data_IF_879509488166
#
_entry.id   IF_879509488166
#
_cell.length_a   1.000
_cell.length_b   1.000
_cell.length_c   1.000
_cell.angle_alpha   90.00
_cell.angle_beta   90.00
_cell.angle_gamma   90.00
#
_symmetry.space_group_name_H-M   'P 1'
#
loop_
_entity.id
_entity.type
_entity.pdbx_description
1 polymer ?
#
# COMPACT_ATOMS: atom_id res chain seq x y z
N UNK A 1 -2.63 -0.14 6.30
CA UNK A 1 -3.61 0.93 5.45
C UNK A 1 -4.59 0.56 4.26
N UNK A 2 -5.06 1.43 3.98
CA UNK A 2 -6.45 0.60 2.89
C UNK A 2 -7.25 -0.42 3.13
N UNK A 3 -7.42 -0.78 4.70
CA UNK A 3 -7.98 -2.20 4.26
C UNK A 3 -9.17 -2.64 4.28
N UNK A 4 -10.39 -1.55 3.86
CA UNK A 4 -11.43 -1.19 3.57
C UNK A 4 -11.92 -1.91 1.85
N UNK A 5 -10.28 -2.08 1.20
CA UNK A 5 -10.14 -2.12 -0.46
C UNK A 5 -10.35 -3.51 -0.68
N UNK A 6 -10.20 -4.23 -1.77
CA UNK A 6 -10.21 -5.33 -2.30
C UNK A 6 -9.54 -6.78 -1.82
N UNK A 7 -8.52 -5.67 -1.40
CA UNK A 7 -7.09 -6.59 -0.85
C UNK A 7 -6.95 -6.37 0.31
N UNK A 8 -7.02 -5.24 0.73
CA UNK A 8 -7.34 -4.73 2.08
C UNK A 8 -8.00 -5.60 3.35
N UNK A 9 -9.13 -5.86 2.65
CA UNK A 9 -10.19 -6.41 3.25
C UNK A 9 -9.93 -7.72 3.63
N UNK A 10 -9.48 -8.80 2.67
CA UNK A 10 -8.84 -10.28 2.51
C UNK A 10 -7.92 -10.30 3.90
N UNK A 11 -6.91 -9.19 3.56
CA UNK A 11 -5.06 -9.22 3.85
C UNK A 11 -5.59 -8.78 5.33
N UNK A 12 -6.27 -8.01 5.73
CA UNK A 12 -6.24 -8.01 7.26
C UNK A 12 -6.87 -9.05 7.79
N UNK A 13 -8.12 -9.79 7.58
CA UNK A 13 -8.62 -10.96 8.13
C UNK A 13 -7.68 -12.38 7.75
N UNK A 14 -7.34 -12.13 6.40
CA UNK A 14 -5.96 -13.19 7.18
C UNK A 14 -5.16 -13.20 8.15
N UNK A 15 -4.48 -11.76 8.28
CA UNK A 15 -3.32 -11.82 9.37
C UNK A 15 -4.03 -11.27 10.27
N UNK A 16 -5.09 -10.99 10.78
CA UNK A 16 -6.20 -11.31 12.13
C UNK A 16 -6.33 -12.76 12.43
N UNK A 17 -6.40 -13.92 11.75
CA UNK A 17 -6.32 -14.94 11.58
C UNK A 17 -5.13 -15.77 12.23
N UNK A 18 -4.15 -15.13 11.37
CA UNK A 18 -2.54 -15.67 11.58
C UNK A 18 -2.23 -15.01 13.16
N UNK A 19 -2.11 -13.99 13.66
CA UNK A 19 -1.50 -13.05 14.09
C UNK A 19 -2.07 -12.64 15.60
N UNK A 20 -3.31 -13.04 15.69
CA UNK A 20 -4.71 -12.29 16.31
C UNK A 20 -5.11 -11.21 16.23
N UNK A 21 -6.38 -10.99 16.33
CA UNK A 21 -7.41 -9.74 16.03
C UNK A 21 -7.19 -8.55 16.80
N UNK A 22 -6.52 -8.74 17.48
CA UNK A 22 -5.98 -7.54 18.84
C UNK A 22 -4.72 -7.09 18.12
N UNK A 23 -3.88 -7.47 17.16
CA UNK A 23 -2.63 -7.71 17.10
C UNK A 23 -2.75 -6.56 15.12
N UNK A 24 -3.46 -6.50 14.91
CA UNK A 24 -4.12 -6.01 13.73
C UNK A 24 -4.84 -5.22 13.42
N UNK A 25 -4.20 -3.73 13.02
CA UNK A 25 -5.28 -2.66 13.14
C UNK A 25 -6.01 -2.32 11.27
N UNK A 26 -7.32 -2.51 11.25
CA UNK A 26 -7.96 -1.76 10.09
C UNK A 26 -7.84 -0.27 10.25
N UNK A 27 -6.30 -0.22 8.72
CA UNK A 27 -6.50 1.35 8.82
C UNK A 27 -7.25 1.78 7.42
N UNK A 28 -8.23 2.72 7.79
CA UNK A 28 -9.57 3.50 6.78
C UNK A 28 -9.34 4.61 6.64
N UNK A 29 -9.76 5.69 5.68
CA UNK A 29 -10.34 6.67 5.49
C UNK A 29 -11.47 7.10 5.71
N UNK A 30 -12.06 7.87 6.17
CA UNK A 30 -13.27 8.72 6.54
C UNK A 30 -14.40 8.29 5.40
N UNK A 31 -15.23 7.76 5.57
CA UNK A 31 -16.62 7.28 4.21
C UNK A 31 -16.38 6.05 3.81
N UNK A 32 -14.83 5.04 4.17
CA UNK A 32 -14.73 3.92 3.63
C UNK A 32 -14.38 3.43 5.15
N UNK A 33 -15.56 3.03 6.15
CA UNK A 33 -15.31 2.24 7.20
C UNK A 33 -15.67 1.32 6.94
N UNK A 34 -14.92 0.45 8.06
CA UNK A 34 -14.77 -1.50 7.73
C UNK A 34 -16.08 -1.06 8.43
N UNK A 35 -16.69 -2.67 8.12
CA UNK A 35 -18.70 -3.20 7.80
C UNK A 35 -18.21 -4.94 8.09
N UNK A 36 -19.01 -5.11 8.99
CA UNK A 36 -19.31 -6.73 9.31
C UNK A 36 -18.42 -7.30 10.04
N UNK A 37 -17.82 -8.10 9.67
CA UNK A 37 -16.84 -8.98 10.59
C UNK A 37 -15.25 -8.56 10.11
N UNK A 38 -15.02 -7.76 9.40
CA UNK A 38 -14.25 -6.68 9.28
C UNK A 38 -14.07 -5.92 10.68
N UNK A 39 -14.95 -5.09 11.17
CA UNK A 39 -15.26 -3.87 12.03
C UNK A 39 -15.34 -5.07 13.23
N UNK A 40 -16.11 -6.13 13.25
CA UNK A 40 -16.51 -6.97 14.71
C UNK A 40 -15.13 -7.63 15.10
N UNK A 41 -14.39 -8.15 14.28
CA UNK A 41 -13.37 -8.64 14.65
C UNK A 41 -12.25 -8.14 15.09
N UNK A 42 -11.57 -6.94 15.38
CA UNK A 42 -10.74 -6.43 15.92
C UNK A 42 -10.42 -5.25 15.69
N UNK A 43 -9.27 -4.39 16.03
CA UNK A 43 -9.25 -2.94 16.05
C UNK A 43 -9.56 -2.43 14.46
N UNK A 44 -9.34 -1.15 14.86
CA UNK A 44 -9.56 -0.14 13.89
C UNK A 44 -9.55 1.17 13.90
N UNK A 45 -8.59 1.99 12.71
CA UNK A 45 -8.31 3.38 13.17
C UNK A 45 -8.24 4.03 11.68
N UNK A 46 -8.46 5.18 11.92
CA UNK A 46 -8.74 6.41 10.28
C UNK A 46 -7.06 6.53 10.54
N UNK A 47 -6.81 6.47 8.93
CA UNK A 47 -5.40 6.66 8.58
C UNK A 47 -5.65 7.15 7.69
N UNK A 48 -5.12 8.63 7.42
CA UNK A 48 -4.89 9.33 5.79
C UNK A 48 -3.11 8.95 5.37
N UNK A 49 -2.76 8.41 4.16
CA UNK A 49 -1.51 8.53 4.15
C UNK A 49 -0.70 9.59 3.56
N UNK A 50 -1.81 11.00 3.60
CA UNK A 50 -1.65 12.30 2.87
C UNK A 50 -1.64 13.15 4.66
N UNK A 51 -1.50 12.49 5.43
CA UNK A 51 -1.55 13.28 6.64
C UNK A 51 -0.37 11.83 7.44
N UNK A 52 1.24 12.64 7.48
CA UNK A 52 2.35 11.91 8.60
C UNK A 52 1.69 11.63 9.86
N UNK A 53 1.12 12.67 10.78
CA UNK A 53 0.87 12.74 11.53
C UNK A 53 -0.11 11.79 12.45
N UNK A 54 -1.16 11.79 11.40
CA UNK A 54 -1.68 10.43 11.75
C UNK A 54 -1.53 9.32 11.33
N UNK A 55 -0.43 8.66 10.78
CA UNK A 55 0.04 7.60 10.46
C UNK A 55 0.76 7.88 11.56
N UNK A 56 1.52 8.53 12.67
CA UNK A 56 2.43 8.16 13.25
C UNK A 56 1.79 8.11 14.32
N UNK A 57 0.28 8.92 15.02
CA UNK A 57 -0.56 8.58 16.16
C UNK A 57 -0.60 7.12 15.99
N UNK A 58 -1.45 6.80 14.81
CA UNK A 58 -1.95 5.30 15.08
C UNK A 58 -0.92 4.15 15.56
N UNK A 59 0.87 4.32 14.68
CA UNK A 59 1.99 3.82 14.86
C UNK A 59 2.11 3.52 16.65
N UNK A 60 2.02 4.76 17.13
CA UNK A 60 2.42 4.90 18.35
C UNK A 60 1.74 4.52 19.43
N UNK A 61 0.00 5.05 19.08
CA UNK A 61 -1.05 3.67 19.73
C UNK A 61 -1.01 2.65 19.61
N UNK A 62 -1.18 2.05 18.85
CA UNK A 62 -0.82 0.61 18.57
C UNK A 62 0.62 -0.23 18.65
N UNK A 63 1.23 0.40 19.18
CA UNK A 63 2.86 -0.49 18.88
C UNK A 63 3.22 -1.09 17.41
N UNK A 64 2.93 -0.67 16.52
CA UNK A 64 2.93 -1.33 15.32
C UNK A 64 4.40 -1.09 14.81
N UNK A 65 4.76 -2.39 14.00
CA UNK A 65 6.10 -2.95 13.62
C UNK A 65 5.97 -3.18 12.73
N UNK A 66 4.91 -3.52 12.00
CA UNK A 66 4.30 -3.64 10.77
C UNK A 66 3.65 -2.77 9.65
N UNK A 67 3.95 -2.46 9.01
CA UNK A 67 2.54 -1.53 7.95
C UNK A 67 2.50 -1.75 6.59
N UNK A 68 1.36 -2.48 6.26
CA UNK A 68 0.91 -2.67 5.11
C UNK A 68 0.27 -1.68 4.28
N UNK A 69 1.45 -1.00 3.58
CA UNK A 69 0.25 0.39 2.58
C UNK A 69 -0.06 -0.13 1.48
N UNK A 70 -1.44 -0.66 1.57
CA UNK A 70 -2.65 -0.87 0.35
C UNK A 70 -2.99 0.47 -0.30
N UNK A 71 -2.92 1.76 0.11
CA UNK A 71 -3.24 2.87 -0.12
C UNK A 71 -2.95 3.42 -1.43
N UNK A 72 -4.00 3.36 -2.59
CA UNK A 72 -3.39 3.79 -4.07
C UNK A 72 -4.93 4.50 -4.62
N UNK A 73 -4.44 4.86 -5.89
CA UNK A 73 -5.77 4.69 -6.52
C UNK A 73 -5.99 3.58 -7.77
N UNK A 74 -6.91 3.17 -8.42
CA UNK A 74 -6.64 2.41 -9.57
C UNK A 74 -6.53 2.93 -10.61
N UNK A 75 -5.69 2.32 -11.83
CA UNK A 75 -5.48 2.78 -12.68
C UNK A 75 -6.03 4.04 -13.86
N UNK A 76 -7.54 3.41 -13.59
CA UNK A 76 -8.52 4.41 -14.65
C UNK A 76 -8.64 5.87 -13.62
N UNK A 77 -8.70 5.34 -12.57
CA UNK A 77 -9.14 6.37 -11.52
C UNK A 77 -7.68 7.68 -11.29
N UNK A 78 -6.89 6.70 -11.23
CA UNK A 78 -5.35 7.76 -11.50
C UNK A 78 -4.90 8.67 -12.99
N UNK A 79 -5.58 8.20 -13.93
CA UNK A 79 -5.58 8.75 -15.21
C UNK A 79 -6.62 10.27 -14.75
N UNK A 80 -7.63 9.71 -14.70
CA UNK A 80 -8.74 10.96 -14.60
C UNK A 80 -8.12 11.92 -13.39
N UNK A 81 -6.95 11.45 -12.52
CA UNK A 81 -7.37 12.57 -11.45
C UNK A 81 -5.62 12.28 -10.80
N UNK A 82 -4.48 12.88 -11.72
CA UNK A 82 -3.31 12.58 -11.85
C UNK A 82 -2.59 13.19 -10.92
N UNK A 83 -2.79 14.32 -10.12
CA UNK A 83 -2.28 14.84 -8.87
C UNK A 83 -2.86 14.09 -7.89
N UNK A 84 -4.03 13.34 -7.60
CA UNK A 84 -4.73 13.26 -6.45
C UNK A 84 -4.17 11.70 -6.50
N UNK A 85 -3.54 11.39 -7.82
CA UNK A 85 -2.75 9.86 -7.63
C UNK A 85 -0.92 10.01 -7.17
N UNK A 86 -0.82 11.11 -7.78
CA UNK A 86 0.69 11.83 -6.84
C UNK A 86 0.18 11.66 -5.65
N UNK A 87 -0.25 12.40 -4.86
CA UNK A 87 -0.66 12.88 -3.78
C UNK A 87 -0.80 11.18 -2.57
N UNK A 88 -1.70 10.59 -2.99
CA UNK A 88 -1.88 9.33 -2.36
C UNK A 88 -0.27 8.37 -2.60
N UNK A 89 -0.23 8.17 -3.78
CA UNK A 89 0.56 7.21 -4.72
C UNK A 89 2.24 7.45 -3.94
N UNK A 90 2.67 8.04 -4.16
CA UNK A 90 3.45 9.24 -3.82
C UNK A 90 4.47 9.88 -2.88
N UNK A 91 3.68 11.34 -1.95
CA UNK A 91 3.51 11.55 -0.92
C UNK A 91 2.91 10.60 0.04
N UNK A 92 1.55 10.12 0.10
CA UNK A 92 1.75 9.14 1.18
C UNK A 92 2.33 8.03 0.97
N UNK A 93 3.36 7.26 0.27
CA UNK A 93 4.18 6.60 0.44
C UNK A 93 5.59 7.09 1.06
N UNK A 94 5.92 7.86 0.71
CA UNK A 94 6.82 8.85 1.42
C UNK A 94 6.72 9.38 2.83
N UNK A 95 5.41 9.40 3.14
CA UNK A 95 5.13 9.33 4.78
C UNK A 95 5.00 8.45 5.36
N UNK A 96 4.35 7.14 4.51
CA UNK A 96 4.91 6.15 5.18
C UNK A 96 6.34 5.54 5.57
N UNK A 97 7.28 5.80 4.19
CA UNK A 97 8.07 5.25 4.94
C UNK A 97 8.95 6.04 5.87
N UNK A 98 8.78 7.43 5.76
CA UNK A 98 9.88 8.33 6.92
C UNK A 98 8.89 7.88 8.50
N UNK A 99 8.08 7.78 8.42
CA UNK A 99 7.36 6.71 9.50
C UNK A 99 7.86 5.83 9.80
N UNK A 100 7.97 4.77 9.13
CA UNK A 100 8.62 3.42 9.46
C UNK A 100 10.31 3.66 9.79
N UNK A 101 10.67 4.59 9.12
CA UNK A 101 12.04 4.86 9.21
C UNK A 101 12.50 5.34 10.71
N UNK A 102 11.29 6.43 11.30
CA UNK A 102 11.46 7.06 12.46
C UNK A 102 10.82 6.01 13.78
N UNK A 103 10.06 5.26 13.59
CA UNK A 103 9.77 4.13 15.00
C UNK A 103 10.07 2.69 14.26
N UNK A 104 10.53 2.20 13.42
CA UNK A 104 11.71 1.12 13.29
C UNK A 104 10.70 0.21 12.42
N UNK A 105 9.83 -0.12 11.92
CA UNK A 105 8.62 -0.18 11.57
C UNK A 105 9.14 -1.47 9.86
N UNK A 106 8.73 -2.24 10.01
CA UNK A 106 8.75 -2.84 8.17
C UNK A 106 7.82 -2.51 7.20
N UNK A 107 7.73 -2.22 5.99
CA UNK A 107 6.56 -1.48 5.12
C UNK A 107 6.78 -2.50 4.14
N UNK A 108 5.41 -3.18 4.10
CA UNK A 108 4.91 -3.76 2.49
C UNK A 108 4.04 -2.97 1.77
N UNK A 109 4.55 -2.81 0.38
CA UNK A 109 3.78 -1.86 -0.66
C UNK A 109 3.72 -2.56 -1.95
N UNK A 110 2.47 -2.62 -2.40
CA UNK A 110 2.05 -3.37 -3.55
C UNK A 110 2.77 -2.87 -4.96
N UNK A 111 3.43 -2.99 -5.30
CA UNK A 111 4.04 -3.04 -7.18
C UNK A 111 2.89 -3.38 -8.19
N UNK A 112 2.62 -3.29 -9.48
CA UNK A 112 1.71 -4.37 -10.27
C UNK A 112 2.83 -4.14 -11.57
N UNK A 113 1.87 -4.89 -12.20
CA UNK A 113 2.28 -5.50 -13.77
C UNK A 113 2.45 -3.79 -14.46
N UNK A 114 1.69 -3.12 -13.95
CA UNK A 114 1.55 -1.62 -14.76
C UNK A 114 2.90 -0.70 -14.52
N UNK A 115 3.87 -1.25 -13.67
CA UNK A 115 5.19 -0.60 -13.75
C UNK A 115 5.98 -0.72 -15.01
N UNK A 116 5.76 -1.74 -15.97
CA UNK A 116 5.79 -1.72 -17.04
C UNK A 116 5.72 -1.26 -18.16
N UNK A 117 6.48 -1.14 -19.36
CA UNK A 117 5.70 -0.20 -20.50
C UNK A 117 5.50 -1.01 -21.99
N UNK A 118 5.17 -0.06 -23.21
CA UNK A 118 4.70 -0.91 -23.97
C UNK A 118 6.07 -1.80 -24.56
N UNK A 119 7.28 -1.51 -24.26
CA UNK A 119 8.57 -1.80 -25.09
C UNK A 119 8.69 -3.06 -24.29
N UNK A 120 8.18 -3.34 -22.89
CA UNK A 120 8.57 -4.49 -22.39
C UNK A 120 7.90 -6.03 -23.20
N UNK A 121 9.11 -6.47 -22.38
CA UNK A 121 8.66 -8.32 -23.94
C UNK A 121 7.28 -8.51 -23.37
N UNK A 122 6.20 -9.22 -24.29
CA UNK A 122 5.06 -9.64 -23.98
C UNK A 122 4.91 -11.17 -23.02
N UNK A 123 6.40 -12.29 -23.43
CA UNK A 123 5.99 -13.40 -23.09
C UNK A 123 7.76 -13.61 -22.05
N UNK A 124 7.36 -13.86 -20.97
CA UNK A 124 8.81 -14.24 -20.20
C UNK A 124 9.70 -13.24 -19.52
N UNK A 125 8.49 -12.07 -19.41
CA UNK A 125 9.58 -10.89 -18.73
C UNK A 125 10.31 -11.26 -17.82
N UNK A 126 11.49 -10.62 -17.99
CA UNK A 126 12.42 -10.88 -16.89
C UNK A 126 12.05 -9.88 -15.49
N UNK A 127 12.44 -10.46 -14.58
CA UNK A 127 12.67 -9.12 -13.49
C UNK A 127 12.88 -7.94 -13.39
N UNK A 128 14.26 -8.22 -14.36
CA UNK A 128 14.70 -6.95 -14.10
C UNK A 128 14.55 -6.31 -15.78
N UNK A 129 14.01 -5.78 -16.18
CA UNK A 129 13.29 -5.62 -17.16
C UNK A 129 13.15 -4.17 -16.93
N UNK A 130 13.64 -3.34 -18.08
CA UNK A 130 13.48 -1.68 -18.01
C UNK A 130 12.17 -1.42 -18.17
N UNK A 131 11.75 -0.66 -16.56
CA UNK A 131 10.11 -0.06 -16.58
C UNK A 131 10.35 1.28 -16.89
N UNK A 132 9.50 1.21 -18.43
CA UNK A 132 8.83 2.81 -18.78
C UNK A 132 7.24 2.66 -19.22
N UNK A 133 6.46 2.79 -17.94
CA UNK A 133 5.07 3.10 -18.19
C UNK A 133 4.46 4.57 -18.66
N UNK A 134 3.59 4.22 -19.48
CA UNK A 134 2.90 5.74 -19.75
C UNK A 134 1.58 6.22 -19.17
N UNK A 135 1.43 5.44 -17.93
CA UNK A 135 0.35 5.95 -17.20
C UNK A 135 0.37 6.51 -15.86
N UNK A 136 -0.24 7.42 -15.12
CA UNK A 136 0.44 7.83 -14.21
C UNK A 136 0.37 6.59 -12.69
N UNK A 137 -0.89 6.06 -12.91
CA UNK A 137 -0.38 4.59 -11.75
C UNK A 137 0.76 3.85 -11.93
N UNK A 138 1.14 3.48 -13.44
CA UNK A 138 2.52 2.79 -13.54
C UNK A 138 3.72 3.85 -13.13
N UNK A 139 3.65 4.88 -12.90
CA UNK A 139 4.37 5.79 -12.82
C UNK A 139 4.64 6.02 -11.11
N UNK A 140 3.78 6.18 -10.55
CA UNK A 140 3.42 5.68 -8.93
C UNK A 140 3.95 4.30 -8.74
N UNK A 141 3.46 3.19 -9.56
CA UNK A 141 4.36 1.59 -8.95
C UNK A 141 6.17 1.80 -9.25
N UNK A 142 6.09 2.25 -9.91
CA UNK A 142 8.34 2.42 -10.29
C UNK A 142 8.88 3.13 -9.41
N UNK A 143 7.76 3.96 -9.05
CA UNK A 143 8.16 5.30 -7.95
C UNK A 143 8.45 4.48 -6.59
N UNK A 144 7.24 3.88 -6.03
CA UNK A 144 7.10 2.77 -5.14
C UNK A 144 8.85 1.93 -4.85
N UNK A 145 8.23 1.34 -6.03
CA UNK A 145 9.88 -0.01 -5.97
C UNK A 145 10.87 0.83 -5.57
N UNK A 146 11.28 2.25 -6.26
CA UNK A 146 12.65 2.92 -6.57
C UNK A 146 13.09 4.09 -5.05
N UNK A 147 11.78 4.29 -3.97
CA UNK A 147 11.90 4.71 -2.97
C UNK A 147 11.75 3.54 -1.70
N UNK A 148 11.08 2.49 -1.90
CA UNK A 148 11.89 1.37 -1.29
C UNK A 148 12.93 0.74 -1.42
N UNK A 149 13.31 0.83 -2.15
CA UNK A 149 14.88 -0.06 -2.82
C UNK A 149 15.94 1.62 -1.66
N UNK A 150 15.77 2.68 -2.13
CA UNK A 150 16.12 3.72 -1.39
C UNK A 150 15.97 3.30 0.02
N UNK A 151 14.93 3.52 0.25
CA UNK A 151 14.69 3.49 2.18
C UNK A 151 15.72 2.16 2.75
N UNK A 152 15.53 1.47 2.33
CA UNK A 152 16.22 0.13 2.43
C UNK A 152 17.55 0.16 2.31
N UNK A 153 17.80 0.48 1.70
CA UNK A 153 19.71 1.03 0.88
C UNK A 153 19.86 1.97 2.14
N UNK A 154 19.60 3.08 2.32
CA UNK A 154 19.95 4.26 3.08
C UNK A 154 19.99 4.11 4.52
N UNK A 155 18.51 3.68 5.32
CA UNK A 155 18.21 3.97 6.05
C UNK A 155 17.93 2.14 7.00
N UNK A 156 18.07 1.24 6.19
CA UNK A 156 18.03 0.25 7.06
C UNK A 156 16.35 -0.63 7.42
N UNK A 157 15.37 0.67 6.39
CA UNK A 157 14.20 -0.06 6.32
C UNK A 157 13.78 -1.15 5.97
N UNK A 158 13.11 -2.05 6.34
CA UNK A 158 12.82 -3.37 6.01
C UNK A 158 11.21 -3.01 4.88
N UNK A 159 11.47 -2.98 3.78
CA UNK A 159 10.91 -2.52 3.11
C UNK A 159 10.17 -3.97 1.81
N UNK A 160 9.28 -4.57 1.38
CA UNK A 160 9.21 -5.43 0.84
C UNK A 160 7.91 -4.85 -0.15
N UNK A 161 8.10 -5.48 -1.54
CA UNK A 161 7.19 -5.56 -2.52
C UNK A 161 7.13 -6.73 -3.19
N UNK A 162 5.77 -6.56 -4.01
CA UNK A 162 5.01 -7.47 -4.80
C UNK A 162 4.49 -7.05 -6.61
N UNK A 163 4.72 -7.77 -7.49
CA UNK A 163 4.51 -6.65 -8.86
C UNK A 163 3.21 -7.43 -8.61
N UNK A 164 2.20 -7.45 -8.58
CA UNK A 164 0.57 -7.70 -8.60
C UNK A 164 0.17 -8.09 -10.42
N UNK A 165 -0.01 -8.76 -10.92
CA UNK A 165 -1.08 -9.01 -11.95
C UNK A 165 -2.19 -8.73 -11.49
N UNK A 166 -3.04 -9.70 -12.45
CA UNK A 166 -4.55 -9.51 -12.42
C UNK A 166 -5.05 -10.11 -11.05
N UNK A 167 -5.62 -9.62 -10.27
CA UNK A 167 -6.05 -10.04 -8.68
C UNK A 167 -7.63 -10.79 -9.28
N UNK A 168 -7.80 -11.94 -8.54
CA UNK A 168 -9.02 -12.83 -8.77
C UNK A 168 -9.16 -12.39 -6.97
N UNK A 169 -10.46 -12.00 -6.88
CA UNK A 169 -11.08 -11.88 -5.24
C UNK A 169 -12.38 -12.13 -5.23
N UNK A 170 -13.01 -12.15 -4.28
CA UNK A 170 -14.32 -12.63 -3.83
C UNK A 170 -15.15 -11.36 -3.40
N UNK A 171 -14.27 -10.14 -3.28
CA UNK A 171 -14.51 -9.24 -2.72
C UNK A 171 -14.68 -7.76 -4.05
N UNK A 172 -16.07 -7.67 -3.84
CA UNK A 172 -16.40 -6.72 -5.22
C UNK A 172 -15.64 -5.52 -4.81
N UNK A 173 -14.71 -4.42 -6.17
CA UNK A 173 -14.02 -3.69 -5.72
C UNK A 173 -13.97 -2.37 -5.14
N UNK A 174 -14.05 -1.50 -4.50
CA UNK A 174 -14.81 -0.12 -4.25
C UNK A 174 -14.94 0.72 -5.51
#
# INVERSE_FOLDING_TARGET
>A
IGATGQIGSELTMELRNRYGNENVVAGYIPGAEPKGELKESGPAAVVDVTNAEMIESVVKEYNIDTIYNLAALLSVVAESKPKLAWKIGIDGLWNVLETARIHGCAVFTPSSIGSFGADTPHTKTPQDTIQRPRTMYGISKVTTELLSDYYHNKYGVDTRAVRFPGIISNVTPP
#
